data_IF_707807731821
#
_entry.id   IF_707807731821
#
_cell.length_a   1.000
_cell.length_b   1.000
_cell.length_c   1.000
_cell.angle_alpha   90.00
_cell.angle_beta   90.00
_cell.angle_gamma   90.00
#
_symmetry.space_group_name_H-M   'P 1'
#
loop_
_entity.id
_entity.type
_entity.pdbx_description
1 polymer ?
#
# COMPACT_ATOMS: atom_id res chain seq x y z
N UNK A 1 -11.49 4.70 -68.62
CA UNK A 1 -11.68 5.37 -67.54
C UNK A 1 -11.89 4.42 -66.35
N UNK A 2 -11.17 3.88 -65.75
CA UNK A 2 -11.22 3.29 -64.27
C UNK A 2 -10.65 3.96 -63.64
N UNK A 3 -11.57 4.16 -62.53
CA UNK A 3 -10.84 4.99 -61.21
C UNK A 3 -10.92 3.68 -59.92
N UNK A 4 -10.49 3.46 -59.55
CA UNK A 4 -10.96 2.33 -57.93
C UNK A 4 -10.52 3.64 -56.71
N UNK A 5 -11.82 3.82 -56.44
CA UNK A 5 -12.07 4.18 -55.04
C UNK A 5 -11.66 3.22 -54.48
N UNK A 6 -10.38 3.85 -53.10
CA UNK A 6 -9.78 3.12 -52.08
C UNK A 6 -10.57 3.39 -51.06
N UNK A 7 -11.41 2.79 -50.62
CA UNK A 7 -12.28 2.92 -48.84
C UNK A 7 -10.91 2.54 -47.80
N UNK A 8 -10.15 3.88 -47.23
CA UNK A 8 -10.00 3.38 -45.99
C UNK A 8 -10.50 3.32 -44.88
N UNK A 9 -10.92 2.32 -44.50
CA UNK A 9 -11.82 2.27 -43.43
C UNK A 9 -10.52 2.63 -42.23
N UNK A 10 -10.23 3.39 -41.86
CA UNK A 10 -9.34 3.62 -40.51
C UNK A 10 -10.36 3.49 -39.05
N UNK A 11 -9.94 2.26 -38.96
CA UNK A 11 -10.21 1.16 -37.47
C UNK A 11 -9.71 2.19 -36.30
N UNK A 12 -10.70 3.36 -35.94
CA UNK A 12 -10.00 3.55 -34.41
C UNK A 12 -10.01 2.64 -33.84
N UNK A 13 -9.06 1.82 -33.17
CA UNK A 13 -8.58 1.33 -32.34
C UNK A 13 -8.80 2.29 -31.24
N UNK A 14 -9.98 2.42 -30.24
CA UNK A 14 -9.73 3.22 -29.33
C UNK A 14 -9.43 2.27 -28.45
N UNK A 15 -8.12 2.80 -27.99
CA UNK A 15 -7.61 2.32 -26.41
C UNK A 15 -8.05 2.77 -25.76
N UNK A 16 -9.14 2.00 -25.10
CA UNK A 16 -9.66 2.15 -23.71
C UNK A 16 -8.57 1.71 -22.85
N UNK A 17 -8.30 2.62 -22.51
CA UNK A 17 -7.58 2.60 -20.99
C UNK A 17 -7.89 2.07 -20.09
N UNK A 18 -8.24 1.29 -20.20
CA UNK A 18 -8.39 0.27 -18.91
C UNK A 18 -7.84 1.45 -17.88
N UNK A 19 -9.11 1.93 -16.89
CA UNK A 19 -8.43 2.44 -15.22
C UNK A 19 -8.57 1.06 -14.82
N UNK A 20 -7.27 0.71 -14.76
CA UNK A 20 -6.84 -0.31 -14.12
C UNK A 20 -6.97 0.01 -12.74
N UNK A 21 -7.86 -1.40 -11.98
CA UNK A 21 -8.65 -0.91 -10.23
C UNK A 21 -6.69 -0.77 -9.87
N UNK A 22 -6.55 0.74 -9.40
CA UNK A 22 -5.62 0.97 -8.40
C UNK A 22 -5.23 0.02 -7.58
N UNK A 23 -6.27 -0.94 -6.77
CA UNK A 23 -6.17 -1.42 -5.95
C UNK A 23 -5.26 -3.05 -6.01
N UNK A 24 -4.07 -2.83 -4.81
CA UNK A 24 -3.29 -4.27 -4.93
C UNK A 24 -3.73 -4.97 -3.55
N UNK A 25 -3.22 -6.29 -3.62
CA UNK A 25 -3.64 -7.45 -2.23
C UNK A 25 -2.09 -7.33 -1.83
N UNK A 26 -1.70 -7.62 -0.91
CA UNK A 26 0.08 -7.94 -0.64
C UNK A 26 -0.49 -8.83 0.34
N UNK A 27 0.68 -9.59 0.21
CA UNK A 27 0.91 -10.97 1.04
C UNK A 27 1.88 -11.03 1.74
N UNK A 28 1.81 -11.34 2.85
CA UNK A 28 3.42 -11.64 3.39
C UNK A 28 3.22 -12.47 4.63
N UNK A 29 4.37 -13.57 5.00
CA UNK A 29 4.55 -14.56 6.41
C UNK A 29 5.72 -14.34 6.80
N UNK A 30 5.29 -13.67 8.13
CA UNK A 30 6.32 -13.89 9.02
C UNK A 30 7.48 -15.23 9.41
N UNK A 31 8.85 -15.27 9.39
CA UNK A 31 9.16 -16.04 10.20
C UNK A 31 9.02 -16.55 11.52
N UNK A 32 8.47 -17.67 11.55
CA UNK A 32 7.94 -18.22 13.03
C UNK A 32 9.37 -18.78 13.83
N UNK A 33 10.75 -18.44 13.05
CA UNK A 33 11.92 -19.18 14.34
C UNK A 33 12.48 -17.74 14.61
N UNK A 34 11.91 -16.69 14.17
CA UNK A 34 12.53 -15.56 14.87
C UNK A 34 11.61 -14.83 15.23
N UNK A 35 12.20 -14.19 16.97
CA UNK A 35 10.81 -13.48 17.88
C UNK A 35 10.96 -12.04 17.20
N UNK A 36 12.68 -11.15 16.64
CA UNK A 36 12.12 -9.73 15.84
C UNK A 36 12.87 -10.27 14.95
N UNK A 37 11.47 -9.94 14.17
CA UNK A 37 12.04 -10.01 12.52
C UNK A 37 11.71 -8.42 11.68
N UNK A 38 12.05 -7.76 10.75
CA UNK A 38 11.34 -6.72 10.41
C UNK A 38 11.43 -7.17 9.03
N UNK A 39 10.22 -7.14 8.63
CA UNK A 39 9.78 -7.82 6.93
C UNK A 39 9.33 -6.75 6.35
N UNK A 40 10.11 -6.13 5.31
CA UNK A 40 10.29 -5.08 4.24
C UNK A 40 9.16 -5.55 3.20
N UNK A 41 8.13 -4.77 2.75
CA UNK A 41 7.04 -4.88 2.10
C UNK A 41 6.87 -3.52 1.31
N UNK A 42 7.25 -3.55 -0.57
CA UNK A 42 7.18 -2.50 -1.04
C UNK A 42 5.94 -2.46 -1.83
N UNK A 43 5.36 -1.36 -1.56
CA UNK A 43 4.65 -0.86 -2.25
C UNK A 43 4.82 -1.30 -3.92
N UNK A 44 3.72 -1.95 -4.80
CA UNK A 44 4.51 -1.90 -6.10
C UNK A 44 4.15 -0.38 -7.22
N UNK A 45 4.81 -0.06 -8.18
CA UNK A 45 4.66 1.21 -8.67
C UNK A 45 3.04 1.02 -9.04
N UNK A 46 2.43 2.05 -9.16
CA UNK A 46 0.90 2.43 -9.94
C UNK A 46 -0.51 1.72 -8.75
N UNK A 47 0.41 1.31 -7.49
CA UNK A 47 -0.55 0.99 -6.26
C UNK A 47 -1.04 1.85 -5.69
N UNK A 48 -1.88 2.87 -5.58
CA UNK A 48 -2.50 3.66 -4.48
C UNK A 48 -2.98 3.30 -3.82
N UNK A 49 -3.85 2.17 -3.67
CA UNK A 49 -4.89 1.41 -3.16
C UNK A 49 -4.59 0.44 -2.48
N UNK A 50 -4.89 -0.57 -1.57
CA UNK A 50 -4.89 -2.01 -1.11
C UNK A 50 -5.56 -2.44 -0.39
N UNK A 51 -4.99 -3.60 -0.27
CA UNK A 51 -5.06 -4.41 1.36
C UNK A 51 -4.21 -5.22 1.71
N UNK A 52 -3.23 -5.69 2.91
CA UNK A 52 -2.04 -6.21 3.54
C UNK A 52 -2.97 -7.32 4.28
N UNK A 53 -2.34 -8.54 3.52
CA UNK A 53 -2.87 -9.82 4.42
C UNK A 53 -1.28 -10.56 4.66
N UNK A 54 -0.61 -10.15 6.71
CA UNK A 54 0.15 -10.57 6.87
C UNK A 54 -0.35 -12.05 7.56
N UNK A 55 0.26 -12.90 7.05
CA UNK A 55 0.38 -14.59 8.23
C UNK A 55 1.16 -14.47 9.33
N UNK A 56 0.26 -15.13 10.40
CA UNK A 56 1.24 -15.46 11.63
C UNK A 56 2.22 -14.23 12.00
N UNK A 57 1.65 -13.19 12.24
CA UNK A 57 2.59 -11.75 12.36
C UNK A 57 3.36 -12.08 13.57
N UNK A 58 4.50 -11.95 13.24
CA UNK A 58 5.70 -11.72 14.39
C UNK A 58 5.98 -10.80 14.40
N UNK A 59 6.86 -9.58 15.30
CA UNK A 59 7.59 -8.40 14.76
C UNK A 59 7.15 -6.85 14.42
N UNK A 60 7.69 -6.95 13.25
CA UNK A 60 7.85 -6.12 12.84
C UNK A 60 7.60 -5.93 11.38
N UNK A 61 6.32 -5.13 10.76
CA UNK A 61 6.25 -5.04 9.20
C UNK A 61 6.42 -3.54 8.64
N UNK A 62 7.72 -3.14 7.79
CA UNK A 62 7.94 -2.06 6.99
C UNK A 62 7.13 -1.84 5.90
N UNK A 63 6.21 -1.34 5.63
CA UNK A 63 5.27 -0.78 4.19
C UNK A 63 5.62 0.39 3.94
N UNK A 64 6.38 0.48 2.88
CA UNK A 64 7.16 1.58 1.92
C UNK A 64 6.29 1.83 0.63
N UNK A 65 6.21 3.04 0.11
CA UNK A 65 5.74 3.49 -1.42
C UNK A 65 6.79 4.30 -2.10
N UNK A 66 7.19 4.27 -2.98
CA UNK A 66 8.82 4.49 -4.11
C UNK A 66 7.64 5.97 -5.07
N UNK A 67 7.50 6.88 -4.56
CA UNK A 67 6.55 7.63 -5.87
C UNK A 67 7.17 8.69 -6.23
N UNK A 68 6.79 9.26 -7.49
CA UNK A 68 7.66 10.23 -8.26
C UNK A 68 7.70 11.73 -7.89
N UNK A 69 6.84 12.20 -6.63
CA UNK A 69 6.62 13.16 -6.35
C UNK A 69 6.28 13.26 -4.82
N UNK A 70 7.28 14.33 -3.85
CA UNK A 70 6.84 14.35 -2.67
C UNK A 70 6.02 14.88 -1.94
N UNK A 71 4.82 14.97 -2.49
CA UNK A 71 3.99 15.34 -1.58
C UNK A 71 3.00 13.75 -1.31
N UNK A 72 3.35 13.08 -0.91
CA UNK A 72 2.35 11.91 -0.87
C UNK A 72 2.45 11.37 0.69
N UNK A 73 1.36 11.39 0.82
CA UNK A 73 1.52 10.33 2.51
C UNK A 73 0.94 8.80 2.49
N UNK A 74 1.57 8.30 3.60
CA UNK A 74 0.60 6.68 3.59
C UNK A 74 -0.40 6.30 4.85
N UNK A 75 -0.97 5.79 4.57
CA UNK A 75 -2.32 5.63 5.56
C UNK A 75 -2.90 4.59 5.70
N UNK A 76 -3.09 3.93 6.51
CA UNK A 76 -3.22 2.79 7.30
C UNK A 76 -4.63 2.41 7.72
N UNK A 77 -5.44 1.86 7.45
CA UNK A 77 -6.72 1.93 7.94
C UNK A 77 -7.45 0.54 8.28
N UNK A 78 -8.42 0.20 9.33
CA UNK A 78 -8.91 -1.18 9.60
C UNK A 78 -9.60 -1.99 8.45
N UNK A 79 -9.30 -3.31 8.52
CA UNK A 79 -10.33 -4.32 7.30
C UNK A 79 -10.67 -5.31 8.43
N UNK A 80 -11.17 -5.96 7.91
CA UNK A 80 -12.18 -7.71 8.35
C UNK A 80 -11.26 -8.29 9.60
N UNK A 81 -9.75 -8.18 9.66
CA UNK A 81 -9.56 -8.54 10.70
C UNK A 81 -8.08 -7.64 11.01
N UNK A 82 -8.09 -6.31 11.46
CA UNK A 82 -6.81 -5.89 11.84
C UNK A 82 -6.36 -5.79 13.04
N UNK A 83 -5.48 -6.28 13.52
CA UNK A 83 -4.83 -6.56 15.04
C UNK A 83 -3.62 -6.14 14.67
N UNK A 84 -3.25 -5.03 15.23
CA UNK A 84 -1.96 -4.31 15.17
C UNK A 84 -1.48 -3.41 16.71
N UNK A 85 -0.59 -4.64 17.12
CA UNK A 85 -0.03 -3.63 18.21
C UNK A 85 0.17 -1.82 18.38
N UNK A 86 1.07 -1.73 17.21
CA UNK A 86 1.59 -0.33 17.22
C UNK A 86 1.69 -0.06 16.00
N UNK A 87 1.58 1.38 15.45
CA UNK A 87 1.87 1.87 14.16
C UNK A 87 2.94 3.20 14.64
N UNK A 88 4.32 3.22 13.60
CA UNK A 88 4.87 3.79 13.33
C UNK A 88 5.12 4.87 12.28
N UNK A 89 5.56 6.07 12.29
CA UNK A 89 5.72 6.48 10.78
C UNK A 89 7.59 6.48 11.05
N UNK A 90 8.29 6.26 9.50
CA UNK A 90 9.69 6.28 9.44
C UNK A 90 10.01 7.77 8.64
N UNK A 91 10.45 8.31 9.13
CA UNK A 91 10.89 9.41 8.36
C UNK A 91 12.62 9.66 8.38
N UNK A 92 13.56 9.39 7.21
CA UNK A 92 14.63 10.07 7.46
C UNK A 92 15.44 9.21 8.72
N UNK A 93 15.25 7.85 8.45
CA UNK A 93 15.64 6.84 10.19
C UNK A 93 15.00 7.05 11.46
N UNK A 94 14.20 8.15 11.44
CA UNK A 94 13.79 8.51 12.76
C UNK A 94 12.10 7.75 12.71
N UNK A 95 11.77 7.45 14.08
CA UNK A 95 10.83 6.89 14.14
C UNK A 95 9.48 7.56 14.79
N UNK A 96 8.66 7.92 14.19
CA UNK A 96 7.57 8.73 15.28
C UNK A 96 6.30 7.88 15.69
N UNK A 97 5.57 7.49 16.62
CA UNK A 97 4.68 6.68 17.15
C UNK A 97 3.52 7.56 16.09
N UNK A 98 2.44 6.72 15.81
CA UNK A 98 1.03 6.88 15.44
C UNK A 98 -0.02 6.23 15.95
N UNK A 99 -1.32 7.24 15.83
CA UNK A 99 -2.83 6.24 16.35
C UNK A 99 -2.97 5.19 15.69
N UNK A 100 -3.10 3.65 16.75
CA UNK A 100 -4.31 2.93 15.95
C UNK A 100 -4.97 3.20 15.01
N UNK A 101 -5.15 2.06 13.85
CA UNK A 101 -5.77 2.83 12.37
C UNK A 101 -7.35 2.59 13.00
N UNK A 102 -8.38 3.45 12.93
CA UNK A 102 -9.78 2.56 12.73
C UNK A 102 -10.36 2.87 11.24
N UNK A 103 -11.62 2.42 11.31
CA UNK A 103 -12.60 2.07 9.94
C UNK A 103 -12.43 3.67 9.73
N UNK A 104 -13.27 4.52 10.26
CA UNK A 104 -13.37 6.02 10.54
C UNK A 104 -12.38 6.68 10.76
N UNK A 105 -10.99 6.56 11.54
CA UNK A 105 -9.78 7.48 11.41
C UNK A 105 -8.74 6.91 11.28
N UNK A 106 -8.53 6.70 10.01
CA UNK A 106 -6.79 6.14 9.60
C UNK A 106 -6.25 6.54 9.73
N UNK A 107 -4.91 6.22 9.72
CA UNK A 107 -3.63 6.68 10.86
C UNK A 107 -2.94 6.93 9.61
N UNK A 108 -2.17 8.19 9.11
CA UNK A 108 -1.29 8.31 8.01
C UNK A 108 -0.49 9.03 8.46
N UNK A 109 0.88 8.76 7.75
CA UNK A 109 1.91 9.48 8.23
C UNK A 109 2.05 11.38 7.61
N UNK A 110 2.52 11.76 9.08
CA UNK A 110 2.40 13.29 8.97
C UNK A 110 3.03 14.22 8.02
N UNK A 111 4.41 13.82 7.48
CA UNK A 111 4.78 14.06 6.64
C UNK A 111 4.72 13.94 5.09
N UNK A 112 4.81 15.14 4.63
CA UNK A 112 5.19 14.24 2.58
C UNK A 112 5.88 14.30 1.86
N UNK A 113 6.05 12.85 1.53
CA UNK A 113 7.27 12.41 0.97
C UNK A 113 7.31 11.41 -0.06
N UNK A 114 8.65 11.56 -1.03
CA UNK A 114 8.33 10.81 -2.40
C UNK A 114 8.48 9.17 -1.77
N UNK A 115 9.20 8.55 -0.69
CA UNK A 115 9.06 7.72 0.21
C UNK A 115 8.72 7.59 1.68
N UNK A 116 7.35 7.35 1.43
CA UNK A 116 6.83 7.22 3.11
C UNK A 116 6.99 5.51 3.24
N UNK A 117 7.12 5.52 4.71
CA UNK A 117 7.28 4.59 5.18
C UNK A 117 6.41 4.44 6.82
N UNK A 118 5.94 3.70 6.52
CA UNK A 118 5.15 2.77 7.88
C UNK A 118 5.69 1.55 8.66
N UNK A 119 5.41 1.42 9.59
CA UNK A 119 5.92 0.60 10.38
C UNK A 119 5.20 0.22 11.28
N UNK A 120 4.48 -1.22 10.82
CA UNK A 120 3.61 -1.81 11.90
C UNK A 120 3.86 -2.94 12.75
N UNK A 121 3.92 -2.79 14.00
CA UNK A 121 3.87 -3.88 15.10
C UNK A 121 2.82 -5.01 15.17
N UNK A 122 3.29 -6.12 14.97
CA UNK A 122 2.49 -7.51 15.36
C UNK A 122 1.74 -7.36 16.89
N UNK A 123 0.60 -7.18 17.24
CA UNK A 123 -0.06 -7.97 18.31
C UNK A 123 0.67 -9.03 19.35
N UNK A 124 1.02 -8.80 20.21
CA UNK A 124 1.39 -10.44 21.46
C UNK A 124 0.37 -11.20 21.09
N UNK A 125 -1.02 -11.09 20.96
CA UNK A 125 -1.78 -11.71 20.95
C UNK A 125 -2.55 -12.49 19.58
N UNK A 126 -2.19 -12.23 18.55
CA UNK A 126 -2.40 -12.24 17.30
C UNK A 126 -1.55 -13.18 16.47
N UNK A 127 -2.20 -14.61 16.34
CA UNK A 127 -1.19 -15.82 15.73
C UNK A 127 -1.63 -16.30 14.29
N UNK A 128 -2.57 -16.07 14.08
CA UNK A 128 -2.87 -16.66 12.77
C UNK A 128 -2.70 -15.74 11.71
N UNK A 129 -3.71 -14.34 11.57
CA UNK A 129 -3.40 -13.99 10.58
C UNK A 129 -3.87 -11.76 10.71
N UNK A 130 -3.15 -10.64 10.56
CA UNK A 130 -3.89 -9.55 10.59
C UNK A 130 -4.26 -9.49 9.24
N UNK A 131 -4.89 -8.30 9.23
CA UNK A 131 -5.19 -7.82 8.01
C UNK A 131 -5.47 -6.11 7.87
N UNK A 132 -5.18 -5.70 6.77
CA UNK A 132 -5.16 -3.81 7.37
C UNK A 132 -5.19 -2.78 5.32
N UNK A 133 -5.95 -2.29 5.61
CA UNK A 133 -6.29 -1.40 3.91
C UNK A 133 -4.55 -0.18 3.95
N UNK A 134 -4.39 0.01 2.99
CA UNK A 134 -3.37 1.33 2.41
C UNK A 134 -4.13 2.23 1.83
N UNK A 135 -3.92 3.05 2.24
CA UNK A 135 -3.68 4.27 0.67
C UNK A 135 -2.84 5.38 0.74
N UNK A 136 -2.31 5.44 -0.42
CA UNK A 136 -1.56 6.90 -0.78
C UNK A 136 -2.18 8.12 -1.17
N UNK A 137 -2.15 8.95 -0.40
CA UNK A 137 -2.73 10.30 -0.64
C UNK A 137 -1.72 11.39 -0.97
N UNK A 138 -1.84 12.04 -2.35
CA UNK A 138 -1.67 13.25 -2.53
C UNK A 138 -2.31 14.36 -1.52
N UNK A 139 -1.57 15.20 -1.07
CA UNK A 139 -1.22 16.69 -0.58
C UNK A 139 -0.95 17.40 -1.16
N UNK A 140 -2.28 18.67 -1.47
CA UNK A 140 -1.66 19.85 -2.31
C UNK A 140 -1.17 21.21 -0.91
#
# INVERSE_FOLDING_TARGET
MMVPLAFFVVSLVGFSQAFLDDRCNLMTVSDLSKDSQVIQMPIPDGCITGEVEWHYPKGNLLLEARLPAANSVLCIEESWATMIGAVMEVTGGMSKPMALPTKDSPSCSSQPSAHPQVMLTAEDTQYYMTAFKYSIKMIR
#
